data_IF_040537690440
#
_entry.id   IF_040537690440
#
_cell.length_a   1.000
_cell.length_b   1.000
_cell.length_c   1.000
_cell.angle_alpha   90.00
_cell.angle_beta   90.00
_cell.angle_gamma   90.00
#
_symmetry.space_group_name_H-M   'P 1'
#
loop_
_entity.id
_entity.type
_entity.pdbx_description
1 polymer ?
#
# COMPACT_ATOMS: atom_id res chain seq x y z
N UNK A 1 -2.65 -13.54 -1.01
CA UNK A 1 -2.27 -12.34 -0.59
C UNK A 1 -2.85 -11.00 -1.96
N UNK A 2 -2.26 -10.97 -2.84
CA UNK A 2 -2.49 -10.30 -3.63
C UNK A 2 -4.19 -10.47 -3.98
N UNK A 3 -4.63 -11.88 -3.98
CA UNK A 3 -5.88 -11.97 -4.62
C UNK A 3 -6.89 -11.62 -3.46
N UNK A 4 -6.72 -11.38 -2.12
CA UNK A 4 -7.67 -11.27 -0.90
C UNK A 4 -7.52 -10.11 -0.44
N UNK A 5 -6.31 -9.74 -1.17
CA UNK A 5 -5.92 -7.93 -0.33
C UNK A 5 -6.05 -7.54 0.69
N UNK A 6 -5.40 -8.64 1.36
CA UNK A 6 -5.20 -8.51 3.11
C UNK A 6 -4.57 -7.26 3.57
N UNK A 7 -3.32 -6.73 2.64
CA UNK A 7 -2.88 -5.48 2.95
C UNK A 7 -3.96 -4.77 3.13
N UNK A 8 -5.10 -4.31 3.12
CA UNK A 8 -6.23 -3.67 2.70
C UNK A 8 -6.65 -3.31 4.49
N UNK A 9 -6.28 -4.58 5.22
CA UNK A 9 -6.88 -4.04 6.74
C UNK A 9 -5.75 -3.52 7.13
N UNK A 10 -5.83 -2.72 8.05
CA UNK A 10 -5.12 -1.41 8.91
C UNK A 10 -4.45 -1.99 9.92
N UNK A 11 -5.05 -3.16 10.57
CA UNK A 11 -4.12 -3.91 11.36
C UNK A 11 -3.53 -5.09 11.32
N UNK A 12 -3.13 -5.43 10.23
CA UNK A 12 -2.90 -6.75 9.40
C UNK A 12 -1.52 -7.10 9.84
N UNK A 13 -0.67 -7.47 10.76
CA UNK A 13 0.16 -8.05 11.28
C UNK A 13 0.99 -9.41 10.84
N UNK A 14 2.41 -9.41 10.80
CA UNK A 14 2.75 -10.75 10.37
C UNK A 14 2.48 -12.09 10.42
N UNK A 15 2.02 -11.98 11.99
CA UNK A 15 1.27 -13.19 12.68
C UNK A 15 0.30 -13.93 12.07
N UNK A 16 -0.58 -12.43 11.64
CA UNK A 16 -1.70 -12.70 11.14
C UNK A 16 -2.02 -13.14 9.39
N UNK A 17 -0.77 -12.79 8.85
CA UNK A 17 -0.50 -12.95 7.42
C UNK A 17 0.24 -14.42 7.56
N UNK A 18 0.92 -14.70 8.12
CA UNK A 18 1.45 -15.63 8.25
C UNK A 18 0.20 -17.26 8.78
N UNK A 19 -0.36 -16.90 9.56
CA UNK A 19 -1.80 -17.89 9.64
C UNK A 19 -2.91 -17.93 8.80
N UNK A 20 -3.27 -16.83 7.87
CA UNK A 20 -3.42 -17.19 6.93
C UNK A 20 -3.44 -17.64 5.58
N UNK A 21 -1.77 -17.66 5.68
CA UNK A 21 -0.83 -18.50 4.73
C UNK A 21 0.03 -19.77 5.44
N UNK A 22 -0.67 -19.98 6.47
CA UNK A 22 -0.83 -21.57 7.08
C UNK A 22 1.14 -22.02 6.93
N UNK A 23 2.24 -20.48 7.78
CA UNK A 23 2.96 -20.91 7.93
C UNK A 23 3.39 -19.99 8.67
N UNK A 24 4.98 -20.52 9.02
CA UNK A 24 5.32 -19.61 10.57
C UNK A 24 5.62 -18.38 10.21
N UNK A 25 5.72 -17.65 10.95
CA UNK A 25 5.71 -16.18 11.14
C UNK A 25 7.50 -15.80 10.78
N UNK A 26 8.22 -16.70 11.46
CA UNK A 26 9.59 -16.40 10.78
C UNK A 26 10.20 -16.91 9.26
N UNK A 27 9.39 -17.87 9.12
CA UNK A 27 9.89 -18.04 7.58
C UNK A 27 9.09 -17.41 6.70
N UNK A 28 7.75 -16.77 6.68
CA UNK A 28 7.40 -15.96 6.33
C UNK A 28 8.03 -14.73 6.43
N UNK A 29 8.77 -13.99 7.27
CA UNK A 29 9.62 -12.87 7.41
C UNK A 29 11.11 -13.07 6.69
N UNK A 30 11.56 -14.67 6.75
CA UNK A 30 12.73 -14.70 5.65
C UNK A 30 12.35 -14.67 3.96
N UNK A 31 11.62 -14.99 4.04
CA UNK A 31 10.95 -15.32 2.35
C UNK A 31 10.76 -13.81 1.77
N UNK A 32 9.98 -12.92 2.62
CA UNK A 32 10.11 -11.25 2.57
C UNK A 32 11.14 -11.12 2.31
N UNK A 33 12.30 -10.73 3.06
CA UNK A 33 13.48 -10.22 3.22
C UNK A 33 14.36 -10.87 2.33
N UNK A 34 14.53 -12.11 1.77
CA UNK A 34 15.33 -12.73 0.73
C UNK A 34 14.74 -12.14 -0.75
N UNK A 35 13.68 -12.02 -1.17
CA UNK A 35 12.76 -12.05 -2.31
C UNK A 35 12.80 -10.36 -2.49
N UNK A 36 12.34 -9.69 -1.47
CA UNK A 36 11.99 -8.39 -1.80
C UNK A 36 13.08 -7.23 -1.07
N UNK A 37 13.72 -7.58 -0.40
CA UNK A 37 15.03 -7.23 0.41
C UNK A 37 13.80 -5.55 1.49
N UNK A 38 13.22 -6.06 1.81
CA UNK A 38 11.92 -4.98 2.56
C UNK A 38 11.60 -6.10 3.85
N UNK A 39 11.38 -5.13 5.12
CA UNK A 39 10.79 -5.42 5.86
C UNK A 39 9.14 -6.05 5.83
N UNK A 40 8.24 -6.42 6.42
CA UNK A 40 6.56 -6.70 6.62
C UNK A 40 6.40 -5.45 6.15
N UNK A 41 6.65 -4.50 6.91
CA UNK A 41 5.90 -3.31 6.83
C UNK A 41 6.10 -2.83 5.96
N UNK A 42 7.26 -2.77 5.28
CA UNK A 42 7.78 -1.89 4.12
C UNK A 42 7.10 -2.66 2.86
N UNK A 43 6.93 -4.32 2.88
CA UNK A 43 6.33 -5.04 1.83
C UNK A 43 5.06 -4.54 1.89
N UNK A 44 4.25 -4.56 2.75
CA UNK A 44 2.94 -4.43 2.97
C UNK A 44 2.45 -2.81 2.51
N UNK A 45 3.53 -1.89 2.89
CA UNK A 45 2.70 -0.76 3.09
C UNK A 45 3.54 -0.21 1.33
N UNK A 46 4.15 -0.99 0.82
CA UNK A 46 4.10 -1.47 -0.89
C UNK A 46 2.73 -1.63 -1.83
N UNK A 47 2.38 -2.71 -1.48
CA UNK A 47 1.00 -3.05 -1.91
C UNK A 47 0.15 -1.54 -1.93
N UNK A 48 0.25 -1.17 -0.18
CA UNK A 48 -1.27 -0.70 -0.38
C UNK A 48 -1.32 0.87 -1.13
N UNK A 49 0.14 1.32 -1.10
CA UNK A 49 0.62 2.56 -2.74
C UNK A 49 0.19 1.89 -3.72
N UNK A 50 0.53 0.36 -4.41
CA UNK A 50 0.21 0.55 -6.04
C UNK A 50 -1.24 0.27 -6.05
N UNK A 51 -1.79 -0.53 -4.89
CA UNK A 51 -3.46 0.12 -5.11
C UNK A 51 -3.90 1.40 -5.05
N UNK A 52 -3.63 2.28 -3.89
CA UNK A 52 -3.81 3.82 -3.90
C UNK A 52 -3.41 4.31 -5.68
N UNK A 53 -2.84 3.72 -6.40
CA UNK A 53 -2.13 4.20 -7.89
C UNK A 53 -3.30 3.77 -8.38
N UNK A 54 -3.88 2.60 -8.54
CA UNK A 54 -4.64 2.22 -8.91
C UNK A 54 -6.19 2.64 -8.85
N UNK A 55 -6.49 2.83 -7.74
CA UNK A 55 -7.73 3.89 -7.39
C UNK A 55 -7.73 5.30 -8.01
N UNK A 56 -6.78 5.80 -7.53
CA UNK A 56 -6.64 7.54 -8.36
C UNK A 56 -6.77 7.57 -9.52
N UNK A 57 -6.33 6.52 -10.43
CA UNK A 57 -6.34 6.29 -11.64
C UNK A 57 -7.51 6.26 -12.09
N UNK A 58 -8.18 5.31 -11.81
CA UNK A 58 -9.63 5.66 -12.33
C UNK A 58 -10.42 6.57 -11.94
N UNK A 59 -11.17 6.78 -12.98
CA UNK A 59 -12.26 8.23 -12.87
C UNK A 59 -13.39 7.69 -12.19
N UNK A 60 -13.90 6.72 -12.12
CA UNK A 60 -15.24 6.86 -10.84
C UNK A 60 -14.74 7.14 -9.51
N UNK A 61 -12.71 7.19 -9.38
CA UNK A 61 -13.06 7.75 -7.81
C UNK A 61 -12.67 9.27 -7.84
N UNK A 62 -12.77 9.64 -8.69
CA UNK A 62 -12.54 11.58 -8.91
C UNK A 62 -13.32 12.00 -7.80
N UNK A 63 -14.64 11.78 -7.03
CA UNK A 63 -15.16 12.20 -6.10
C UNK A 63 -14.72 12.14 -4.76
N UNK A 64 -13.90 11.30 -4.63
CA UNK A 64 -13.43 10.54 -3.51
C UNK A 64 -11.83 11.68 -3.05
N UNK A 65 -11.97 11.94 -1.84
CA UNK A 65 -10.32 12.07 -1.39
C UNK A 65 -9.26 11.74 -1.79
N UNK A 66 -8.35 12.30 -1.56
CA UNK A 66 -6.98 11.31 -1.59
C UNK A 66 -6.70 10.61 -0.21
N UNK A 67 -6.90 11.16 0.54
CA UNK A 67 -6.90 10.63 2.00
C UNK A 67 -7.83 9.48 2.35
N UNK A 68 -9.32 9.66 1.27
CA UNK A 68 -10.35 8.64 2.22
C UNK A 68 -9.75 7.43 1.40
N UNK A 69 -9.53 7.67 -0.41
CA UNK A 69 -8.66 5.98 -1.07
C UNK A 69 -7.00 5.73 -0.56
N UNK A 70 -6.59 6.57 0.83
CA UNK A 70 -5.75 5.97 1.63
C UNK A 70 -6.17 5.11 2.46
N UNK A 71 -7.60 5.34 2.83
CA UNK A 71 -7.79 4.66 3.99
C UNK A 71 -8.42 3.22 3.09
N UNK A 72 -8.80 3.25 2.12
CA UNK A 72 -9.32 2.25 1.20
C UNK A 72 -8.32 1.02 1.08
N UNK A 73 -6.87 1.59 0.97
CA UNK A 73 -5.96 0.89 1.22
C UNK A 73 -5.21 -0.05 1.90
N UNK A 74 -5.29 0.91 3.36
CA UNK A 74 -5.24 0.27 4.45
C UNK A 74 -4.25 1.27 5.31
N UNK A 75 -4.14 2.10 4.75
CA UNK A 75 -3.40 3.18 5.57
C UNK A 75 -4.66 3.33 6.81
N UNK A 76 -4.11 3.79 7.97
CA UNK A 76 -4.96 4.12 9.50
C UNK A 76 -4.54 5.60 9.71
N UNK A 77 -3.65 6.33 9.00
CA UNK A 77 -3.36 7.59 9.30
C UNK A 77 -2.70 8.27 7.74
N UNK A 78 -2.92 10.15 7.77
CA UNK A 78 -2.16 10.63 7.30
C UNK A 78 -0.73 10.69 6.91
N UNK A 79 -0.26 10.96 8.46
CA UNK A 79 1.34 10.64 8.51
C UNK A 79 1.75 9.43 7.95
N UNK A 80 1.20 8.42 8.30
CA UNK A 80 1.78 6.91 7.68
C UNK A 80 1.76 6.76 6.16
N UNK A 81 0.63 7.17 5.38
CA UNK A 81 0.47 7.52 4.30
C UNK A 81 1.24 8.54 3.35
N UNK A 82 1.56 9.26 3.90
CA UNK A 82 2.38 10.59 2.96
C UNK A 82 3.62 10.21 3.04
N UNK A 83 4.26 9.49 4.40
CA UNK A 83 5.10 9.29 4.71
C UNK A 83 5.94 7.73 3.32
N UNK A 84 4.52 6.59 3.62
CA UNK A 84 5.22 5.41 2.91
C UNK A 84 4.98 6.42 1.60
N UNK A 85 3.75 7.06 1.21
CA UNK A 85 3.80 7.43 -0.64
C UNK A 85 5.28 8.10 -0.59
N UNK A 86 5.69 8.77 0.05
CA UNK A 86 6.78 9.21 -0.67
C UNK A 86 8.16 8.66 -0.48
N UNK A 87 8.30 7.60 0.46
CA UNK A 87 9.48 6.76 0.19
C UNK A 87 8.94 5.73 -1.12
N UNK A 88 8.41 5.69 -1.38
CA UNK A 88 8.33 4.63 -2.42
C UNK A 88 8.04 5.27 -3.92
N UNK A 89 7.42 6.44 -4.12
CA UNK A 89 7.51 7.09 -5.35
C UNK A 89 8.64 8.54 -5.15
N UNK A 90 9.02 9.05 -4.19
CA UNK A 90 9.68 10.06 -4.12
C UNK A 90 9.13 11.28 -4.50
N UNK A 91 7.54 11.29 -4.44
CA UNK A 91 6.64 12.27 -4.33
C UNK A 91 5.82 12.48 -3.34
N UNK A 92 5.48 13.79 -2.91
CA UNK A 92 3.94 13.73 -2.59
C UNK A 92 3.24 13.08 -3.10
N UNK A 93 1.58 13.00 -2.34
CA UNK A 93 0.33 12.25 -3.15
C UNK A 93 -0.34 13.27 -3.99
N UNK A 94 0.15 14.58 -3.74
CA UNK A 94 -0.60 15.80 -4.06
C UNK A 94 0.21 15.74 -5.54
N UNK A 95 1.75 15.87 -5.58
CA UNK A 95 2.42 16.18 -6.45
C UNK A 95 2.30 14.45 -7.96
N UNK A 96 2.12 13.53 -7.68
CA UNK A 96 1.60 12.42 -7.79
C UNK A 96 0.25 12.32 -8.78
N UNK A 97 -0.69 13.09 -8.14
CA UNK A 97 -1.92 13.45 -8.72
C UNK A 97 -2.04 14.23 -9.90
N UNK A 98 -0.83 15.34 -9.54
CA UNK A 98 -0.51 16.76 -10.62
C UNK A 98 -0.04 15.74 -12.06
N UNK A 99 1.46 14.82 -11.68
CA UNK A 99 2.31 13.93 -12.95
C UNK A 99 0.89 13.16 -13.70
N UNK A 100 0.01 12.61 -12.96
CA UNK A 100 -0.90 11.61 -13.51
C UNK A 100 -1.92 12.66 -14.58
N UNK A 101 -2.53 13.57 -14.05
CA UNK A 101 -3.18 14.76 -15.43
C UNK A 101 -2.77 15.22 -16.24
N UNK A 102 -0.92 15.17 -16.28
CA UNK A 102 -0.48 15.93 -17.38
C UNK A 102 -0.68 14.76 -18.31
N UNK A 103 -0.38 13.72 -17.41
CA UNK A 103 0.01 12.70 -18.51
C UNK A 103 -1.47 11.87 -19.19
N UNK A 104 -2.63 12.12 -18.54
CA UNK A 104 -3.76 11.84 -18.93
C UNK A 104 -4.94 12.60 -19.55
N UNK A 105 -3.77 13.93 -19.54
CA UNK A 105 -4.44 15.20 -20.45
C UNK A 105 -4.19 15.23 -21.56
#
# INVERSE_FOLDING_TARGET
MLKDKLFKEPELNLGQLAGNLHVHSNVLSQVINSFENKTFYDYINGLRIEEFKTLVADPVNRQYTLLSLAYECGFNSKTAFNRNFKKVTALSPSEYLTQIKVHLA
#
